data_IF_937303172865
#
_entry.id   IF_937303172865
#
_cell.length_a   1.000
_cell.length_b   1.000
_cell.length_c   1.000
_cell.angle_alpha   90.00
_cell.angle_beta   90.00
_cell.angle_gamma   90.00
#
_symmetry.space_group_name_H-M   'P 1'
#
loop_
_entity.id
_entity.type
_entity.pdbx_description
1 polymer ?
#
# COMPACT_ATOMS: atom_id res chain seq x y z
N UNK A 1 28.58 -14.91 56.38
CA UNK A 1 28.95 -14.16 55.39
C UNK A 1 28.61 -12.44 55.63
N UNK A 2 28.56 -11.55 55.59
CA UNK A 2 28.46 -10.56 56.29
C UNK A 2 26.91 -10.21 56.12
N UNK A 3 25.70 -9.90 56.47
CA UNK A 3 24.78 -9.27 55.46
C UNK A 3 24.65 -8.12 54.69
N UNK A 4 25.57 -6.96 55.07
CA UNK A 4 26.17 -5.62 54.43
C UNK A 4 26.77 -6.01 53.02
N UNK A 5 27.32 -7.52 53.24
CA UNK A 5 27.97 -7.30 51.84
C UNK A 5 27.44 -8.33 50.61
N UNK A 6 26.49 -8.91 50.99
CA UNK A 6 24.76 -9.66 50.58
C UNK A 6 23.90 -8.12 49.86
N UNK A 7 23.88 -7.33 50.54
CA UNK A 7 23.16 -6.35 50.52
C UNK A 7 23.73 -5.29 49.01
N UNK A 8 25.18 -4.92 49.37
CA UNK A 8 25.89 -4.13 48.72
C UNK A 8 25.81 -5.33 47.10
N UNK A 9 25.99 -6.22 46.93
CA UNK A 9 26.08 -7.37 45.84
C UNK A 9 25.04 -7.70 45.04
N UNK A 10 23.78 -7.89 46.39
CA UNK A 10 22.54 -7.55 45.58
C UNK A 10 22.04 -6.08 45.17
N UNK A 11 22.12 -5.23 45.25
CA UNK A 11 22.24 -3.84 44.93
C UNK A 11 23.12 -3.67 43.09
N UNK A 12 24.20 -4.21 43.48
CA UNK A 12 24.97 -4.16 41.70
C UNK A 12 24.45 -5.32 41.17
N UNK A 13 24.02 -6.25 41.08
CA UNK A 13 23.60 -7.20 40.38
C UNK A 13 22.49 -6.52 40.07
N UNK A 14 21.15 -5.54 40.68
CA UNK A 14 20.05 -4.86 40.38
C UNK A 14 20.15 -3.62 39.47
N UNK A 15 21.35 -3.17 39.51
CA UNK A 15 21.68 -1.91 38.71
C UNK A 15 22.26 -2.81 37.44
N UNK A 16 22.42 -3.87 37.53
CA UNK A 16 23.59 -4.54 36.31
C UNK A 16 22.14 -4.82 35.52
N UNK A 17 21.62 -5.87 35.75
CA UNK A 17 20.44 -6.36 35.15
C UNK A 17 19.23 -5.08 34.91
N UNK A 18 18.95 -4.44 35.30
CA UNK A 18 18.32 -2.54 35.07
C UNK A 18 18.92 -2.31 33.60
N UNK A 19 20.30 -2.54 33.86
CA UNK A 19 20.87 -1.62 32.85
C UNK A 19 20.93 -2.66 31.36
N UNK A 20 21.14 -4.50 31.40
CA UNK A 20 20.88 -5.18 30.41
C UNK A 20 19.63 -4.93 29.86
N UNK A 21 18.49 -4.90 31.00
CA UNK A 21 17.54 -4.58 30.32
C UNK A 21 16.65 -3.56 29.76
N UNK A 22 17.69 -2.26 30.06
CA UNK A 22 17.40 -0.96 29.15
C UNK A 22 18.23 -1.07 27.80
N UNK A 23 19.79 -1.68 27.95
CA UNK A 23 20.23 -2.05 27.18
C UNK A 23 19.59 -2.52 25.88
N UNK A 24 18.97 -4.15 26.15
CA UNK A 24 18.41 -4.97 25.22
C UNK A 24 17.24 -4.39 24.74
N UNK A 25 16.13 -3.69 25.32
CA UNK A 25 14.80 -3.13 24.95
C UNK A 25 15.14 -1.67 23.57
N UNK A 26 16.15 -1.20 24.43
CA UNK A 26 16.77 0.02 23.82
C UNK A 26 17.59 0.03 22.12
N UNK A 27 18.08 -1.43 22.10
CA UNK A 27 19.07 -2.36 20.82
C UNK A 27 17.75 -2.61 20.27
N UNK A 28 16.74 -3.36 20.77
CA UNK A 28 15.71 -4.08 19.35
C UNK A 28 14.97 -3.14 19.54
N UNK A 29 14.53 -1.50 19.96
CA UNK A 29 13.97 -0.48 19.22
C UNK A 29 14.65 0.04 18.02
N UNK A 30 16.20 0.22 18.66
CA UNK A 30 16.94 0.94 17.26
C UNK A 30 17.32 -0.43 16.30
N UNK A 31 17.44 -1.19 16.41
CA UNK A 31 17.71 -2.13 15.26
C UNK A 31 16.75 -2.61 14.84
N UNK A 32 15.22 -2.48 15.38
CA UNK A 32 14.00 -2.56 14.57
C UNK A 32 13.84 -1.60 13.56
N UNK A 33 14.48 -0.21 14.32
CA UNK A 33 14.16 0.81 13.37
C UNK A 33 14.80 1.12 11.76
N UNK A 34 16.31 0.27 12.05
CA UNK A 34 17.52 0.56 11.43
C UNK A 34 17.22 -0.59 10.50
N UNK A 35 17.14 -2.08 11.25
CA UNK A 35 16.34 -2.84 10.16
C UNK A 35 15.34 -2.90 9.17
N UNK A 36 14.61 -1.89 9.54
CA UNK A 36 13.39 -1.05 8.87
C UNK A 36 13.80 -0.18 7.69
N UNK A 37 14.93 0.82 7.78
CA UNK A 37 15.46 0.94 7.05
C UNK A 37 16.03 0.52 5.71
N UNK A 38 16.65 -0.32 6.62
CA UNK A 38 17.82 -1.27 5.53
C UNK A 38 16.72 -1.95 4.55
N UNK A 39 16.19 -2.79 5.06
CA UNK A 39 15.29 -4.01 4.43
C UNK A 39 14.25 -2.86 3.96
N UNK A 40 13.99 -1.99 4.03
CA UNK A 40 12.53 -1.29 3.37
C UNK A 40 13.09 -0.45 1.83
N UNK A 41 14.44 -0.74 1.22
CA UNK A 41 14.71 -0.28 0.31
C UNK A 41 14.18 0.90 -0.17
N UNK A 42 14.59 1.86 -1.13
CA UNK A 42 14.07 3.21 -1.03
C UNK A 42 13.04 3.28 -2.20
N UNK A 43 12.60 1.65 -2.55
CA UNK A 43 11.27 2.17 -4.00
C UNK A 43 9.93 2.27 -2.54
N UNK A 44 9.70 1.08 -1.94
CA UNK A 44 8.31 0.86 -1.88
C UNK A 44 7.79 2.09 -1.00
N UNK A 45 8.31 3.00 -0.34
CA UNK A 45 7.95 3.78 0.75
C UNK A 45 8.69 5.73 0.11
N UNK A 46 9.31 5.44 -0.59
CA UNK A 46 9.58 6.85 -1.13
C UNK A 46 8.53 7.83 -2.60
N UNK A 47 8.33 6.81 -3.12
CA UNK A 47 8.20 7.48 -4.24
C UNK A 47 6.66 8.27 -4.00
N UNK A 48 5.38 8.67 -3.06
CA UNK A 48 5.04 9.68 -3.17
C UNK A 48 5.61 10.64 -2.41
N UNK A 49 6.41 10.51 -1.35
CA UNK A 49 7.41 11.54 -0.72
C UNK A 49 8.38 11.95 -1.80
N UNK A 50 8.78 11.45 -2.83
CA UNK A 50 9.70 11.50 -3.55
C UNK A 50 9.77 12.62 -4.47
N UNK A 51 7.88 12.32 -4.83
CA UNK A 51 7.35 12.95 -6.11
C UNK A 51 7.15 14.69 -5.38
N UNK A 52 6.70 14.71 -3.98
CA UNK A 52 6.25 15.92 -3.12
C UNK A 52 7.98 16.80 -2.80
N UNK A 53 8.78 15.56 -2.89
CA UNK A 53 10.09 16.30 -2.79
C UNK A 53 10.63 16.59 -3.88
N UNK A 54 10.18 16.07 -4.62
CA UNK A 54 11.47 16.32 -6.24
C UNK A 54 10.53 17.57 -6.87
N UNK A 55 9.17 18.00 -6.87
CA UNK A 55 7.90 18.66 -6.93
C UNK A 55 8.49 20.21 -6.12
N UNK A 56 8.95 20.27 -5.23
CA UNK A 56 8.99 21.12 -4.50
C UNK A 56 10.47 21.77 -4.32
N UNK A 57 11.32 20.68 -4.50
CA UNK A 57 13.27 20.84 -4.70
C UNK A 57 13.40 21.25 -6.31
N UNK A 58 12.41 20.75 -7.09
CA UNK A 58 12.71 21.79 -8.85
C UNK A 58 11.94 22.58 -8.95
N UNK A 59 11.16 23.18 -8.44
CA UNK A 59 10.06 24.28 -9.05
C UNK A 59 9.24 23.72 -10.00
N UNK A 60 8.83 22.91 -9.57
CA UNK A 60 8.17 22.04 -11.20
C UNK A 60 7.00 22.79 -11.41
N UNK A 61 6.05 23.53 -12.40
CA UNK A 61 5.01 23.63 -12.76
C UNK A 61 4.00 22.77 -13.14
N UNK A 62 2.61 23.03 -13.01
CA UNK A 62 1.68 21.87 -13.17
C UNK A 62 2.00 21.07 -14.27
N UNK A 63 2.71 21.19 -15.52
CA UNK A 63 2.30 20.70 -16.61
C UNK A 63 4.18 19.58 -16.51
N UNK A 64 4.74 20.25 -16.05
CA UNK A 64 5.94 19.56 -15.62
C UNK A 64 5.75 18.25 -14.55
N UNK A 65 5.09 18.82 -13.20
CA UNK A 65 4.44 17.75 -12.45
C UNK A 65 3.87 17.15 -12.91
N UNK A 66 2.51 16.84 -13.54
CA UNK A 66 2.04 15.50 -14.89
C UNK A 66 2.68 14.72 -15.27
N UNK A 67 4.01 15.25 -16.29
CA UNK A 67 4.31 14.60 -16.95
C UNK A 67 5.47 13.89 -16.27
N UNK A 68 6.32 14.35 -14.97
CA UNK A 68 6.81 13.52 -13.73
C UNK A 68 6.42 13.00 -13.00
N UNK A 69 5.26 12.96 -12.75
CA UNK A 69 4.19 12.14 -12.33
C UNK A 69 3.99 10.58 -12.87
N UNK A 70 4.07 11.14 -14.82
CA UNK A 70 3.66 9.55 -15.72
C UNK A 70 4.98 8.71 -15.28
N UNK A 71 6.61 9.30 -15.56
CA UNK A 71 7.76 8.71 -15.40
C UNK A 71 7.39 7.85 -14.70
N UNK A 72 7.24 8.40 -13.06
CA UNK A 72 7.52 7.98 -11.69
C UNK A 72 6.71 6.50 -11.35
N UNK A 73 5.41 7.11 -12.08
CA UNK A 73 4.49 5.74 -12.78
C UNK A 73 4.87 4.89 -13.41
N UNK A 74 5.74 4.63 -14.33
CA UNK A 74 6.43 3.56 -15.14
C UNK A 74 7.17 3.17 -14.74
N UNK A 75 7.73 3.61 -13.39
CA UNK A 75 8.88 3.36 -12.43
C UNK A 75 8.41 2.37 -11.59
N UNK A 76 7.45 2.92 -11.06
CA UNK A 76 6.78 2.05 -10.00
C UNK A 76 6.20 0.98 -10.77
N UNK A 77 5.51 1.10 -11.99
CA UNK A 77 5.05 -0.50 -12.06
C UNK A 77 6.57 -1.16 -12.88
N UNK A 78 7.80 -0.81 -13.35
CA UNK A 78 8.66 -1.75 -13.65
C UNK A 78 9.27 -2.07 -12.30
N UNK A 79 9.40 -1.53 -11.24
CA UNK A 79 9.91 -2.12 -9.92
C UNK A 79 8.83 -2.69 -9.69
N UNK A 80 7.55 -2.74 -9.26
CA UNK A 80 6.50 -3.56 -8.91
C UNK A 80 6.52 -5.32 -9.76
N UNK A 81 6.81 -5.43 -11.10
CA UNK A 81 6.50 -6.08 -12.31
C UNK A 81 8.19 -7.41 -11.70
N UNK A 82 9.14 -6.45 -11.49
CA UNK A 82 11.16 -7.13 -10.83
C UNK A 82 10.77 -7.71 -9.46
N UNK A 83 9.82 -6.99 -8.83
CA UNK A 83 9.88 -7.48 -7.51
C UNK A 83 8.96 -8.81 -7.31
N UNK A 84 8.34 -8.98 -8.33
CA UNK A 84 7.07 -9.91 -8.34
C UNK A 84 7.62 -11.02 -8.90
N UNK A 85 8.35 -10.99 -9.90
CA UNK A 85 9.11 -12.14 -10.66
C UNK A 85 10.37 -12.21 -10.14
N UNK A 86 11.34 -11.57 -9.23
CA UNK A 86 11.95 -12.10 -8.80
C UNK A 86 11.75 -12.58 -7.12
N UNK A 87 10.38 -12.43 -7.07
CA UNK A 87 10.09 -12.66 -5.61
C UNK A 87 10.49 -13.97 -4.89
N UNK A 88 10.23 -14.77 -5.92
CA UNK A 88 10.64 -16.22 -5.49
C UNK A 88 12.55 -16.45 -5.30
N UNK A 89 13.51 -15.87 -6.07
CA UNK A 89 14.74 -16.25 -6.01
C UNK A 89 15.13 -15.54 -4.83
N UNK A 90 14.53 -14.20 -4.38
CA UNK A 90 15.25 -13.49 -3.23
C UNK A 90 14.53 -14.17 -1.56
N UNK A 91 13.08 -14.70 -2.19
CA UNK A 91 13.68 -15.50 -0.64
C UNK A 91 14.32 -16.88 -0.67
N UNK A 92 14.37 -17.45 -2.05
CA UNK A 92 15.19 -18.42 -1.89
C UNK A 92 16.60 -18.11 -0.91
N UNK A 93 17.19 -16.86 -1.45
CA UNK A 93 18.45 -16.36 -1.46
C UNK A 93 18.44 -16.10 0.37
N UNK A 94 17.20 -15.53 0.84
CA UNK A 94 17.24 -14.72 2.00
C UNK A 94 17.02 -16.21 3.03
N UNK A 95 16.23 -17.19 2.89
CA UNK A 95 15.94 -18.82 3.43
C UNK A 95 17.07 -19.48 3.56
N UNK A 96 18.17 -19.40 2.57
CA UNK A 96 19.27 -20.08 2.46
C UNK A 96 20.15 -19.73 3.61
N UNK A 97 20.31 -18.07 3.76
CA UNK A 97 21.10 -17.12 4.60
C UNK A 97 20.54 -17.47 6.18
N UNK A 98 19.25 -17.54 6.28
CA UNK A 98 18.79 -17.45 7.93
C UNK A 98 19.02 -19.16 8.07
N UNK A 99 19.01 -19.98 7.47
CA UNK A 99 19.22 -21.48 7.92
C UNK A 99 21.48 -21.44 8.52
N UNK A 100 21.72 -21.03 7.27
CA UNK A 100 23.45 -20.31 7.57
C UNK A 100 23.68 -19.81 8.79
N UNK A 101 22.92 -19.04 9.17
CA UNK A 101 23.24 -18.19 10.04
C UNK A 101 22.33 -19.21 11.80
N UNK A 102 21.53 -19.95 11.57
CA UNK A 102 20.93 -20.73 12.54
C UNK A 102 21.52 -21.69 12.90
N UNK A 103 22.33 -22.17 11.95
CA UNK A 103 23.46 -23.24 12.39
C UNK A 103 24.51 -22.49 13.41
N UNK A 104 25.08 -21.80 13.45
CA UNK A 104 26.07 -20.96 13.98
C UNK A 104 25.39 -20.40 15.77
N UNK A 105 24.16 -20.41 15.83
CA UNK A 105 23.52 -19.92 17.01
C UNK A 105 23.33 -20.83 17.72
N UNK A 106 23.23 -20.25 19.40
CA UNK A 106 22.92 -20.84 20.34
C UNK A 106 21.56 -21.16 19.96
N UNK A 107 20.87 -22.15 21.05
CA UNK A 107 19.39 -22.53 21.20
C UNK A 107 18.37 -20.82 21.53
N UNK A 108 18.91 -20.32 22.25
CA UNK A 108 17.94 -18.55 22.67
C UNK A 108 17.94 -17.71 21.60
N UNK A 109 19.27 -17.78 20.94
CA UNK A 109 19.80 -16.58 19.76
C UNK A 109 18.93 -17.19 18.78
N UNK A 110 18.57 -18.48 18.33
CA UNK A 110 17.90 -19.18 17.07
C UNK A 110 16.69 -19.00 17.39
N UNK A 111 15.99 -18.79 18.89
CA UNK A 111 14.22 -18.09 18.82
C UNK A 111 14.38 -16.30 18.29
N UNK A 112 15.34 -15.81 18.93
CA UNK A 112 15.34 -14.77 17.85
C UNK A 112 15.57 -14.52 16.89
N UNK A 113 16.16 -15.55 15.90
CA UNK A 113 15.95 -15.69 14.63
C UNK A 113 15.14 -15.32 13.89
N UNK A 114 14.15 -16.65 14.87
CA UNK A 114 12.61 -16.99 14.31
C UNK A 114 12.20 -15.77 13.93
N UNK A 115 12.31 -14.57 15.22
CA UNK A 115 11.08 -13.55 15.33
C UNK A 115 11.55 -12.90 14.03
N UNK A 116 12.83 -12.24 13.56
CA UNK A 116 13.22 -11.45 12.89
C UNK A 116 12.45 -12.04 11.33
N UNK A 117 12.98 -13.24 11.25
CA UNK A 117 12.61 -14.42 9.71
C UNK A 117 11.18 -13.82 9.56
N UNK A 118 10.16 -14.23 10.91
CA UNK A 118 8.66 -13.70 10.87
C UNK A 118 8.29 -12.07 10.73
N UNK A 119 9.21 -11.45 11.05
CA UNK A 119 9.11 -9.87 10.80
C UNK A 119 9.34 -9.67 9.10
N UNK A 120 10.48 -10.55 8.51
CA UNK A 120 11.26 -10.32 7.53
C UNK A 120 9.89 -10.57 6.33
N UNK A 121 9.06 -11.77 7.09
CA UNK A 121 7.90 -12.68 6.03
C UNK A 121 6.87 -11.47 6.03
N UNK A 122 6.74 -11.11 7.32
CA UNK A 122 5.52 -10.03 6.92
C UNK A 122 5.63 -8.57 6.33
N UNK A 123 6.63 -7.79 6.27
CA UNK A 123 7.19 -6.80 5.69
C UNK A 123 7.42 -7.44 4.07
N UNK A 124 7.85 -8.32 4.01
CA UNK A 124 7.99 -8.94 2.59
C UNK A 124 6.39 -8.96 1.56
N UNK A 125 5.66 -9.69 2.80
CA UNK A 125 4.23 -9.45 2.19
C UNK A 125 4.07 -8.01 1.74
N UNK A 126 3.70 -7.21 2.49
CA UNK A 126 3.58 -5.40 2.60
C UNK A 126 4.00 -5.17 1.18
N UNK A 127 5.38 -5.37 1.04
CA UNK A 127 6.30 -5.12 0.15
C UNK A 127 6.07 -5.38 -1.22
N UNK A 128 5.53 -6.91 -1.81
CA UNK A 128 4.85 -6.97 -2.45
C UNK A 128 3.64 -6.74 -2.53
N UNK A 129 3.13 -5.89 -2.03
CA UNK A 129 1.42 -5.40 -2.68
C UNK A 129 1.36 -4.72 -3.53
N UNK A 130 1.05 -4.41 -4.37
CA UNK A 130 0.28 -3.55 -5.25
C UNK A 130 0.47 -2.03 -4.64
N UNK A 131 1.04 -0.82 -4.96
CA UNK A 131 0.70 0.05 -4.78
C UNK A 131 -0.56 0.53 -4.67
N UNK A 132 -1.05 1.66 -2.99
CA UNK A 132 -2.35 1.98 -3.38
C UNK A 132 -3.08 3.02 -4.24
N UNK A 133 -1.92 3.66 -5.28
CA UNK A 133 -2.71 4.22 -6.57
C UNK A 133 -2.85 3.36 -7.57
N UNK A 134 -2.76 2.07 -7.73
CA UNK A 134 -3.51 1.47 -8.69
C UNK A 134 -5.10 0.82 -8.32
N UNK A 135 -5.88 1.19 -7.52
CA UNK A 135 -7.50 0.84 -6.76
C UNK A 135 -8.23 2.28 -7.12
N UNK A 136 -9.15 1.97 -6.72
CA UNK A 136 -10.68 3.01 -6.53
C UNK A 136 -9.94 4.35 -5.49
N UNK A 137 -10.51 5.65 -6.03
CA UNK A 137 -9.99 6.63 -5.31
C UNK A 137 -9.83 6.70 -3.91
N UNK A 138 -8.53 7.16 -3.19
CA UNK A 138 -8.59 7.18 -1.88
C UNK A 138 -9.71 8.35 -1.32
N UNK A 139 -9.83 8.48 -0.05
CA UNK A 139 -10.46 9.52 0.38
C UNK A 139 -10.30 10.82 -0.13
N UNK A 140 -9.00 11.27 -0.21
CA UNK A 140 -9.22 12.81 -0.91
C UNK A 140 -9.38 12.90 -2.54
N UNK A 141 -9.09 11.52 -3.00
CA UNK A 141 -9.45 12.04 -4.49
C UNK A 141 -10.76 11.95 -4.80
N UNK A 142 -11.49 10.66 -3.86
CA UNK A 142 -13.01 10.31 -3.94
C UNK A 142 -13.52 11.59 -2.87
N UNK A 143 -13.11 12.68 -2.63
CA UNK A 143 -13.54 13.91 -2.13
C UNK A 143 -13.81 14.57 -3.34
N UNK A 144 -12.44 14.86 -3.85
CA UNK A 144 -12.36 15.80 -5.08
C UNK A 144 -13.75 15.67 -5.89
N UNK A 145 -13.79 14.04 -6.36
CA UNK A 145 -14.60 13.90 -7.36
C UNK A 145 -15.88 13.80 -7.02
N UNK A 146 -16.75 13.71 -5.80
CA UNK A 146 -17.53 13.81 -5.13
C UNK A 146 -17.98 15.32 -5.28
N UNK A 147 -17.01 16.11 -4.72
CA UNK A 147 -17.40 17.33 -4.93
C UNK A 147 -17.65 18.07 -6.08
N UNK A 148 -16.92 17.48 -7.32
CA UNK A 148 -17.38 18.33 -8.91
C UNK A 148 -18.16 17.48 -8.89
N UNK A 149 -18.73 16.14 -8.92
CA UNK A 149 -19.81 15.87 -9.34
C UNK A 149 -21.10 16.62 -8.57
N UNK A 150 -21.19 16.22 -7.52
CA UNK A 150 -22.25 17.59 -6.44
C UNK A 150 -22.40 18.92 -7.24
N UNK A 151 -21.52 19.34 -7.89
CA UNK A 151 -21.19 20.76 -8.57
C UNK A 151 -21.75 20.66 -10.00
N UNK A 152 -21.34 19.82 -10.65
CA UNK A 152 -21.95 19.49 -12.06
C UNK A 152 -23.25 18.88 -12.04
N UNK A 153 -23.66 17.99 -11.07
CA UNK A 153 -24.96 17.58 -11.23
C UNK A 153 -26.46 18.76 -11.05
N UNK A 154 -26.12 19.91 -10.14
CA UNK A 154 -26.34 20.52 -9.54
C UNK A 154 -27.89 20.40 -8.87
N UNK A 155 -26.99 19.49 -8.25
CA UNK A 155 -28.22 18.68 -6.73
C UNK A 155 -28.14 19.59 -5.75
N UNK A 156 -29.91 19.54 -5.29
CA UNK A 156 -30.07 20.28 -3.91
C UNK A 156 -29.19 18.65 -2.46
N UNK A 157 -29.17 19.34 -1.64
CA UNK A 157 -28.67 18.63 -0.45
C UNK A 157 -29.19 17.42 -0.21
N UNK A 158 -30.72 17.24 -0.11
CA UNK A 158 -31.45 15.76 -0.17
C UNK A 158 -30.92 15.20 -1.03
N UNK A 159 -31.14 15.21 -2.38
CA UNK A 159 -30.96 14.49 -3.57
C UNK A 159 -29.76 14.15 -3.07
N UNK A 160 -28.38 15.03 -3.17
CA UNK A 160 -27.00 14.53 -2.73
C UNK A 160 -26.38 13.56 -1.76
N UNK A 161 -27.73 13.66 -0.78
CA UNK A 161 -27.51 12.65 0.10
C UNK A 161 -27.58 11.06 -0.15
N UNK A 162 -28.99 11.00 -0.83
CA UNK A 162 -29.07 9.72 -1.93
C UNK A 162 -28.03 9.14 -2.38
N UNK A 163 -27.56 10.09 -3.32
CA UNK A 163 -26.54 9.61 -4.17
C UNK A 163 -25.32 9.42 -3.58
N UNK A 164 -24.80 9.84 -2.44
CA UNK A 164 -24.10 9.83 -1.71
C UNK A 164 -23.78 8.40 -1.18
N UNK A 165 -24.80 8.05 -0.65
CA UNK A 165 -25.27 6.13 -0.34
C UNK A 165 -24.54 5.53 -1.27
N UNK A 166 -25.05 5.35 -2.50
CA UNK A 166 -24.98 4.12 -3.38
C UNK A 166 -23.84 4.88 -3.79
N UNK A 167 -22.80 5.72 -4.21
CA UNK A 167 -21.31 5.97 -4.46
C UNK A 167 -20.64 5.11 -3.28
N UNK A 168 -20.99 5.57 -2.06
CA UNK A 168 -20.23 5.15 -1.17
C UNK A 168 -19.93 3.16 -1.42
N UNK A 169 -20.90 2.47 -1.90
CA UNK A 169 -21.47 1.35 -1.54
C UNK A 169 -20.59 0.90 -3.10
N UNK A 170 -20.60 1.76 -4.32
CA UNK A 170 -19.56 1.28 -5.08
C UNK A 170 -18.49 1.22 -4.88
N UNK A 171 -17.88 2.53 -4.55
CA UNK A 171 -16.50 2.66 -4.15
C UNK A 171 -15.97 1.56 -3.39
N UNK A 172 -16.60 0.96 -1.98
CA UNK A 172 -16.50 -0.36 -1.46
C UNK A 172 -16.24 -1.81 -2.40
N UNK A 173 -17.70 -1.53 -2.93
CA UNK A 173 -17.47 -2.72 -4.18
C UNK A 173 -16.28 -2.92 -4.76
N UNK A 174 -16.29 -1.54 -5.77
CA UNK A 174 -14.76 -1.94 -6.71
C UNK A 174 -13.92 -1.92 -6.01
N UNK A 175 -12.99 -1.31 -4.38
CA UNK A 175 -12.07 -2.10 -4.15
C UNK A 175 -12.22 -3.28 -3.57
N UNK A 176 -12.92 -3.74 -2.95
CA UNK A 176 -13.11 -5.41 -2.47
C UNK A 176 -12.77 -6.47 -4.22
N UNK A 177 -13.20 -5.67 -5.00
CA UNK A 177 -13.05 -6.63 -6.30
C UNK A 177 -11.67 -5.99 -6.90
N UNK A 178 -10.86 -5.24 -7.08
CA UNK A 178 -9.87 -5.06 -7.14
C UNK A 178 -8.46 -5.48 -6.28
N UNK A 179 -8.81 -5.94 -4.48
CA UNK A 179 -7.91 -6.51 -3.90
C UNK A 179 -8.53 -7.72 -4.01
N UNK A 180 -9.39 -8.05 -5.03
CA UNK A 180 -9.32 -9.85 -4.85
C UNK A 180 -8.68 -10.22 -6.60
N UNK A 181 -9.27 -9.51 -7.30
CA UNK A 181 -8.20 -9.49 -9.05
C UNK A 181 -6.66 -9.11 -8.79
N UNK A 182 -6.31 -8.46 -7.56
CA UNK A 182 -4.86 -8.51 -7.26
C UNK A 182 -4.19 -9.69 -6.47
N UNK A 183 -5.12 -9.87 -5.18
CA UNK A 183 -4.94 -10.71 -4.42
C UNK A 183 -4.80 -12.26 -4.42
N UNK A 184 -5.91 -12.65 -5.51
CA UNK A 184 -6.39 -14.18 -5.53
C UNK A 184 -6.35 -14.37 -6.90
N UNK A 185 -5.86 -13.87 -7.85
CA UNK A 185 -5.04 -14.16 -9.26
C UNK A 185 -6.43 -14.40 -10.15
N UNK A 186 -7.84 -13.07 -9.83
CA UNK A 186 -8.59 -13.36 -10.46
C UNK A 186 -8.58 -13.29 -11.94
N UNK A 187 -8.67 -13.76 -13.14
CA UNK A 187 -8.62 -13.25 -14.68
C UNK A 187 -9.31 -11.86 -15.08
N UNK A 188 -8.10 -11.05 -15.95
CA UNK A 188 -8.47 -9.87 -16.46
C UNK A 188 -9.97 -9.74 -16.84
N UNK A 189 -10.46 -10.70 -17.40
CA UNK A 189 -11.87 -11.08 -18.01
C UNK A 189 -13.08 -11.12 -17.02
N UNK A 190 -12.55 -11.52 -15.98
CA UNK A 190 -13.68 -11.87 -14.73
C UNK A 190 -13.48 -10.28 -13.44
N UNK A 191 -12.19 -9.81 -13.91
CA UNK A 191 -12.63 -8.73 -13.27
C UNK A 191 -12.91 -7.09 -13.60
N UNK A 192 -13.23 -7.28 -15.47
CA UNK A 192 -13.26 -6.41 -16.10
C UNK A 192 -15.07 -6.68 -16.18
N UNK A 193 -15.29 -7.85 -16.61
CA UNK A 193 -17.00 -8.43 -16.33
C UNK A 193 -17.48 -7.66 -14.74
N UNK A 194 -17.00 -8.24 -13.74
CA UNK A 194 -17.26 -7.79 -12.34
C UNK A 194 -17.57 -6.27 -12.08
N UNK A 195 -16.60 -5.75 -12.61
CA UNK A 195 -16.27 -4.21 -12.68
C UNK A 195 -17.57 -3.45 -13.57
N UNK A 196 -17.73 -4.26 -14.73
CA UNK A 196 -19.16 -3.38 -15.53
C UNK A 196 -20.60 -3.92 -14.81
N UNK A 197 -20.75 -5.08 -13.90
CA UNK A 197 -21.62 -5.22 -12.97
C UNK A 197 -21.92 -3.84 -12.05
N UNK A 198 -20.95 -4.00 -11.53
CA UNK A 198 -20.56 -3.18 -10.54
C UNK A 198 -21.39 -1.76 -11.05
N UNK A 199 -20.39 -1.49 -11.80
CA UNK A 199 -21.33 -0.47 -12.96
C UNK A 199 -22.42 0.05 -13.46
N UNK A 200 -23.02 -0.97 -13.55
CA UNK A 200 -24.45 -1.18 -14.14
C UNK A 200 -25.47 -1.19 -12.81
N UNK A 201 -24.90 -1.82 -11.96
CA UNK A 201 -25.98 -1.44 -10.55
C UNK A 201 -25.73 -0.18 -10.14
N UNK A 202 -24.77 0.44 -10.22
CA UNK A 202 -25.45 1.77 -9.66
C UNK A 202 -25.47 2.48 -10.71
N UNK A 203 -25.25 2.96 -11.99
CA UNK A 203 -25.92 3.46 -13.00
C UNK A 203 -27.75 3.51 -12.44
N UNK A 204 -27.75 2.05 -12.60
CA UNK A 204 -29.69 1.64 -12.57
C UNK A 204 -30.10 2.30 -11.02
N UNK A 205 -29.28 2.36 -9.80
CA UNK A 205 -29.83 2.91 -8.59
C UNK A 205 -29.89 5.06 -9.02
N UNK A 206 -28.80 5.14 -9.65
CA UNK A 206 -28.98 6.67 -9.78
C UNK A 206 -29.77 7.10 -10.53
N UNK A 207 -30.18 6.31 -11.61
CA UNK A 207 -31.19 6.14 -12.31
C UNK A 207 -32.63 6.82 -11.72
N UNK A 208 -32.62 6.29 -10.57
CA UNK A 208 -33.91 6.32 -9.90
C UNK A 208 -34.14 7.93 -9.09
N UNK A 209 -33.33 8.49 -9.09
CA UNK A 209 -32.85 9.60 -8.32
C UNK A 209 -32.44 10.82 -9.12
N UNK A 210 -31.63 10.59 -10.32
CA UNK A 210 -31.11 11.71 -11.35
C UNK A 210 -32.19 11.63 -12.41
N UNK A 211 -31.89 13.10 -13.51
CA UNK A 211 -32.33 12.72 -14.11
C UNK A 211 -31.85 12.04 -15.58
N UNK A 212 -31.99 11.94 -16.70
CA UNK A 212 -31.29 11.60 -17.48
C UNK A 212 -29.89 12.47 -18.36
N UNK A 213 -29.87 13.77 -18.17
CA UNK A 213 -28.76 14.78 -18.12
C UNK A 213 -27.92 14.72 -17.43
N UNK A 214 -28.40 14.29 -16.18
CA UNK A 214 -27.28 14.54 -14.75
C UNK A 214 -26.83 12.99 -14.87
N UNK A 215 -27.55 11.99 -14.95
CA UNK A 215 -27.09 10.80 -15.57
C UNK A 215 -25.74 10.35 -16.41
N UNK A 216 -26.14 11.27 -17.56
CA UNK A 216 -25.15 11.58 -19.05
C UNK A 216 -23.70 12.62 -18.42
N UNK A 217 -24.17 13.00 -17.48
CA UNK A 217 -23.12 14.05 -16.43
C UNK A 217 -22.15 12.99 -15.75
N UNK A 218 -22.74 12.33 -14.78
CA UNK A 218 -21.86 10.94 -14.25
C UNK A 218 -21.05 10.16 -14.83
N UNK A 219 -21.72 9.81 -15.80
CA UNK A 219 -21.12 8.93 -16.93
C UNK A 219 -19.79 9.57 -17.39
N UNK A 220 -19.88 10.56 -18.02
CA UNK A 220 -18.87 11.72 -18.62
C UNK A 220 -17.14 11.83 -17.46
N UNK A 221 -18.04 12.32 -15.97
CA UNK A 221 -17.42 12.43 -15.12
C UNK A 221 -16.49 11.02 -15.21
N UNK A 222 -17.31 10.18 -14.91
CA UNK A 222 -16.64 8.72 -14.38
C UNK A 222 -15.88 8.20 -15.93
N UNK A 223 -16.33 8.80 -16.86
CA UNK A 223 -15.35 8.19 -17.87
C UNK A 223 -13.98 9.46 -18.06
N UNK A 224 -13.75 10.31 -17.62
CA UNK A 224 -12.72 11.16 -17.66
C UNK A 224 -11.97 10.68 -16.33
N UNK A 225 -12.17 10.53 -15.35
CA UNK A 225 -11.75 9.58 -13.77
C UNK A 225 -11.64 8.33 -14.30
N UNK A 226 -11.74 7.44 -15.06
CA UNK A 226 -11.20 5.91 -16.06
C UNK A 226 -9.98 6.31 -16.91
N UNK A 227 -10.38 7.69 -17.64
CA UNK A 227 -9.43 7.68 -18.94
C UNK A 227 -7.98 8.17 -18.44
N UNK A 228 -8.03 9.10 -17.23
CA UNK A 228 -6.73 9.65 -16.52
C UNK A 228 -6.20 8.43 -15.82
N UNK A 229 -7.12 7.31 -15.19
CA UNK A 229 -6.11 6.35 -14.62
C UNK A 229 -5.78 5.26 -15.92
N UNK A 230 -7.03 5.16 -16.99
CA UNK A 230 -6.14 3.84 -18.08
C UNK A 230 -5.24 4.62 -18.92
N UNK A 231 -4.68 6.13 -19.10
CA UNK A 231 -3.65 6.67 -19.38
C UNK A 231 -2.48 6.63 -18.00
N UNK A 232 -2.44 6.26 -16.81
CA UNK A 232 -2.14 6.00 -16.16
C UNK A 232 -1.54 4.68 -15.76
N UNK A 233 -2.67 3.55 -15.64
CA UNK A 233 -2.37 1.85 -15.38
C UNK A 233 -1.47 1.65 -15.61
N UNK A 234 -1.01 0.92 -15.49
CA UNK A 234 -0.06 -0.21 -15.94
C UNK A 234 -0.26 -0.79 -16.59
N UNK A 235 -0.12 -1.15 -18.21
CA UNK A 235 -0.11 -2.04 -18.94
C UNK A 235 -0.50 -3.47 -18.60
N UNK A 236 -1.30 -3.94 -18.85
CA UNK A 236 -1.95 -5.34 -18.35
C UNK A 236 -0.79 -6.53 -18.36
N UNK A 237 -0.53 -7.36 -16.85
CA UNK A 237 1.21 -8.03 -16.59
C UNK A 237 1.21 -8.72 -17.89
N UNK A 238 2.11 -8.59 -19.00
CA UNK A 238 3.00 -9.36 -19.75
C UNK A 238 2.58 -10.65 -19.38
N UNK A 239 1.47 -11.54 -19.62
CA UNK A 239 1.24 -12.75 -19.99
C UNK A 239 1.99 -12.69 -21.12
N UNK A 240 3.22 -14.06 -20.50
CA UNK A 240 4.07 -14.28 -21.49
C UNK A 240 3.64 -14.37 -23.25
N UNK A 241 3.30 -14.44 -24.62
CA UNK A 241 3.19 -14.43 -25.15
C UNK A 241 3.61 -15.82 -25.87
N UNK A 242 3.12 -16.44 -26.17
CA UNK A 242 3.54 -18.73 -26.39
C UNK A 242 4.98 -18.32 -26.80
#
# INVERSE_FOLDING_TARGET
MNHLKLKMIAGILLVFFAGIVLGTVGTHLYAKRQFERMVRGPAAFLFPRFMEKIGNELGLTPEQQKKTSDILGDLEEALYEFRKKHAGELDAIIERHFEMLKANLSTDQQEKLESFRNDFHRFRKRWLRPHDKFGPPRHSEARSFRMRLKQQLNLSDTAWDEVQVILRKDFRKKRKLFRRHWKDRLTETEFRTRMNDIQQETESALSEILTPDQLATFKALQAEVMQHRTEDDPPPPLHGAP
#
